data_IF_272928631413
#
_entry.id   IF_272928631413
#
_cell.length_a   1.000
_cell.length_b   1.000
_cell.length_c   1.000
_cell.angle_alpha   90.00
_cell.angle_beta   90.00
_cell.angle_gamma   90.00
#
_symmetry.space_group_name_H-M   'P 1'
#
loop_
_entity.id
_entity.type
_entity.pdbx_description
1 polymer ?
#
# COMPACT_ATOMS: atom_id res chain seq x y z
N UNK A 1 20.96 -0.54 30.15
CA UNK A 1 19.23 -0.86 29.34
C UNK A 1 19.05 -0.12 28.32
N UNK A 2 18.96 -0.67 27.65
CA UNK A 2 18.32 0.07 26.63
C UNK A 2 16.90 0.20 25.80
N UNK A 3 16.81 1.06 25.49
CA UNK A 3 15.20 1.23 24.92
C UNK A 3 14.89 2.54 23.80
N UNK A 4 15.41 2.34 22.75
CA UNK A 4 15.57 2.81 21.24
C UNK A 4 14.20 2.81 21.06
N UNK A 5 13.47 3.85 21.61
CA UNK A 5 12.19 4.19 21.43
C UNK A 5 11.91 4.72 19.97
N UNK A 6 12.29 4.15 18.71
CA UNK A 6 11.77 4.08 17.41
C UNK A 6 10.44 3.18 17.35
N UNK A 7 9.33 3.79 17.84
CA UNK A 7 7.92 3.57 16.96
C UNK A 7 8.40 3.14 15.67
N UNK A 8 8.69 2.07 15.54
CA UNK A 8 8.12 1.35 14.27
C UNK A 8 7.04 1.00 14.38
N UNK A 9 6.26 1.65 14.08
CA UNK A 9 4.68 2.03 13.77
C UNK A 9 4.80 0.32 12.62
N UNK A 10 4.60 -0.71 13.26
CA UNK A 10 4.62 -1.66 11.98
C UNK A 10 3.07 -1.26 12.22
N UNK A 11 2.39 -0.82 11.73
CA UNK A 11 0.81 -0.53 11.07
C UNK A 11 0.78 -1.62 10.47
N UNK A 12 0.21 -3.12 10.99
CA UNK A 12 0.19 -3.96 10.78
C UNK A 12 -0.69 -3.98 9.54
N UNK A 13 -0.11 -4.19 7.84
CA UNK A 13 -1.51 -4.04 6.88
C UNK A 13 -2.59 -4.50 7.33
N UNK A 14 -2.86 -5.79 8.25
CA UNK A 14 -4.03 -6.40 8.47
C UNK A 14 -4.74 -5.57 9.55
N UNK A 15 -4.46 -4.89 10.43
CA UNK A 15 -4.88 -3.21 11.32
C UNK A 15 -4.73 -2.37 10.60
N UNK A 16 -4.59 -2.03 9.43
CA UNK A 16 -4.47 -0.33 9.39
C UNK A 16 -6.38 -0.19 8.51
N UNK A 17 -6.48 1.15 8.40
CA UNK A 17 -8.00 1.37 8.26
C UNK A 17 -7.90 0.88 6.53
N UNK A 18 -9.03 1.07 5.76
CA UNK A 18 -8.80 0.49 4.41
C UNK A 18 -8.51 1.47 3.76
N UNK A 19 -8.50 3.14 3.93
CA UNK A 19 -7.96 4.05 3.59
C UNK A 19 -6.10 3.86 3.61
N UNK A 20 -5.39 3.31 4.65
CA UNK A 20 -3.72 3.15 4.98
C UNK A 20 -3.34 2.04 4.04
N UNK A 21 -4.64 0.74 3.91
CA UNK A 21 -4.42 -0.12 3.36
C UNK A 21 -4.60 -0.07 1.45
N UNK A 22 -4.91 0.76 1.04
CA UNK A 22 -5.22 1.80 -0.21
C UNK A 22 -4.05 2.66 -0.65
N UNK A 23 -3.58 3.59 0.13
CA UNK A 23 -2.72 4.67 0.89
C UNK A 23 -0.91 3.53 0.25
N UNK A 24 -1.17 2.26 0.80
CA UNK A 24 -0.45 1.27 0.83
C UNK A 24 0.30 0.15 -0.05
N UNK A 25 -1.05 0.20 -0.72
CA UNK A 25 -1.10 -0.72 -2.04
C UNK A 25 -0.60 0.27 -3.49
N UNK A 26 -0.86 1.72 -3.39
CA UNK A 26 -0.42 2.62 -4.51
C UNK A 26 0.98 3.02 -3.80
N UNK A 27 1.40 3.16 -3.04
CA UNK A 27 2.57 3.26 -2.47
C UNK A 27 3.84 2.06 -2.96
N UNK A 28 3.39 0.72 -3.21
CA UNK A 28 3.86 -0.31 -3.73
C UNK A 28 4.00 -0.32 -5.35
N UNK A 29 2.53 -0.11 -5.61
CA UNK A 29 2.60 0.45 -6.64
C UNK A 29 3.75 1.25 -7.81
N UNK A 30 3.67 1.91 -7.18
CA UNK A 30 4.39 3.42 -8.09
C UNK A 30 6.09 3.11 -7.31
N UNK A 31 6.15 2.21 -6.31
CA UNK A 31 7.48 1.77 -6.14
C UNK A 31 8.44 0.95 -6.86
N UNK A 32 7.23 -0.17 -7.25
CA UNK A 32 7.37 -1.03 -8.63
C UNK A 32 7.74 -0.29 -9.73
N UNK A 33 6.71 0.62 -10.06
CA UNK A 33 7.09 1.72 -11.66
C UNK A 33 8.12 2.28 -11.12
N UNK A 34 8.84 3.12 -10.26
CA UNK A 34 9.99 3.60 -9.95
C UNK A 34 11.29 2.70 -9.92
N UNK A 35 10.98 1.18 -10.01
CA UNK A 35 12.28 0.69 -10.00
C UNK A 35 12.00 -0.31 -11.79
N UNK A 36 11.31 0.29 -12.49
CA UNK A 36 11.18 -0.32 -13.23
C UNK A 36 10.60 -1.88 -14.03
N UNK A 37 10.02 -2.49 -12.27
CA UNK A 37 9.80 -3.77 -12.45
C UNK A 37 8.47 -4.15 -13.54
N UNK A 38 7.60 -2.70 -13.41
CA UNK A 38 6.24 -2.75 -14.06
C UNK A 38 6.00 -1.93 -14.93
N UNK A 39 5.29 -1.59 -16.28
CA UNK A 39 5.49 -0.91 -16.73
C UNK A 39 3.99 0.23 -16.45
N UNK A 40 3.97 1.23 -17.30
CA UNK A 40 2.73 2.41 -16.43
C UNK A 40 1.03 1.76 -17.08
N UNK A 41 1.09 0.83 -17.61
CA UNK A 41 0.30 0.32 -17.96
C UNK A 41 -0.43 -0.91 -16.62
N UNK A 42 0.53 -1.66 -16.49
CA UNK A 42 0.33 -2.63 -15.21
C UNK A 42 0.72 -1.77 -13.90
N UNK A 43 1.11 -0.72 -13.80
CA UNK A 43 0.79 0.04 -12.59
C UNK A 43 -0.79 0.76 -12.64
N UNK A 44 -1.30 0.92 -13.44
CA UNK A 44 -2.59 1.47 -13.62
C UNK A 44 -3.23 0.58 -12.91
N UNK A 45 -3.28 -1.12 -13.63
CA UNK A 45 -3.83 -2.11 -13.45
C UNK A 45 -3.85 -2.38 -12.13
N UNK A 46 -2.69 -2.40 -11.46
CA UNK A 46 -2.68 -2.62 -10.18
C UNK A 46 -3.05 -1.94 -8.95
N UNK A 47 -3.33 -0.40 -9.58
CA UNK A 47 -3.67 0.71 -8.69
C UNK A 47 -5.56 0.67 -9.02
N UNK A 48 -6.04 -0.09 -10.16
CA UNK A 48 -7.53 0.23 -10.30
C UNK A 48 -8.00 -1.09 -9.06
N UNK A 49 -7.35 -2.08 -8.87
CA UNK A 49 -7.39 -2.98 -8.71
C UNK A 49 -7.60 -2.69 -7.25
N UNK A 50 -6.24 -2.27 -6.55
CA UNK A 50 -6.59 -1.63 -5.10
C UNK A 50 -7.64 -1.15 -5.21
N UNK A 51 -8.22 -0.07 -5.97
CA UNK A 51 -9.20 1.26 -5.64
C UNK A 51 -10.45 -0.34 -5.19
N UNK A 52 -10.56 -0.60 -6.37
CA UNK A 52 -11.89 -1.74 -6.50
C UNK A 52 -11.90 -2.44 -5.41
N UNK A 53 -10.43 -3.80 -4.72
CA UNK A 53 -10.31 -3.60 -3.80
C UNK A 53 -11.08 -3.02 -2.35
N UNK A 54 -10.84 -1.44 -2.41
CA UNK A 54 -10.93 -0.67 -1.32
C UNK A 54 -12.65 -0.44 -1.17
N UNK A 55 -12.65 0.12 -2.52
CA UNK A 55 -14.24 0.01 -2.57
C UNK A 55 -15.35 -1.28 -2.19
N UNK A 56 -14.96 -2.74 -2.41
CA UNK A 56 -15.46 -3.52 -1.96
C UNK A 56 -15.42 -3.58 -0.57
N UNK A 57 -14.36 -3.11 -0.10
CA UNK A 57 -14.39 -3.15 1.63
C UNK A 57 -15.16 -2.41 2.17
N UNK A 58 -15.22 -1.18 1.39
CA UNK A 58 -16.52 -0.17 1.96
C UNK A 58 -17.67 -0.14 1.73
N UNK A 59 -18.10 -0.98 0.41
CA UNK A 59 -19.50 -1.70 0.28
C UNK A 59 -19.93 0.06 -0.64
#
# INVERSE_FOLDING_TARGET
MGVFGGSRKVCSFFSATPEERYDFRCLVADHLAQRGLVSKVEWRELSEEAAAAYADELG
#
